data_IF_775387978623
#
_entry.id   IF_775387978623
#
_cell.length_a   1.000
_cell.length_b   1.000
_cell.length_c   1.000
_cell.angle_alpha   90.00
_cell.angle_beta   90.00
_cell.angle_gamma   90.00
#
_symmetry.space_group_name_H-M   'P 1'
#
loop_
_entity.id
_entity.type
_entity.pdbx_description
1 polymer ?
#
# COMPACT_ATOMS: atom_id res chain seq x y z
N UNK A 1 19.33 2.66 -14.38
CA UNK A 1 18.40 3.65 -14.18
C UNK A 1 18.22 2.55 -12.70
N UNK A 2 17.71 3.56 -12.27
CA UNK A 2 17.01 2.56 -10.78
C UNK A 2 15.47 2.58 -10.99
N UNK A 3 14.83 1.58 -11.15
CA UNK A 3 13.41 1.37 -10.84
C UNK A 3 13.32 1.61 -9.45
N UNK A 4 12.76 2.22 -8.72
CA UNK A 4 11.97 2.02 -7.51
C UNK A 4 10.88 1.21 -7.01
N UNK A 5 11.27 0.21 -6.33
CA UNK A 5 10.45 -0.40 -5.91
C UNK A 5 8.95 -0.08 -5.72
N UNK A 6 8.19 -1.18 -5.60
CA UNK A 6 6.64 -0.65 -5.28
C UNK A 6 6.73 -0.12 -3.91
N UNK A 7 7.23 -0.88 -2.90
CA UNK A 7 6.99 0.17 -1.24
C UNK A 7 7.84 1.51 -1.58
N UNK A 8 9.26 1.57 -2.23
CA UNK A 8 9.26 3.34 -2.42
C UNK A 8 8.40 3.80 -2.94
N UNK A 9 7.55 3.63 -4.11
CA UNK A 9 6.60 4.08 -4.90
C UNK A 9 5.72 4.64 -3.37
N UNK A 10 5.07 3.73 -3.33
CA UNK A 10 4.24 3.91 -2.35
C UNK A 10 4.88 5.03 -1.52
N UNK A 11 5.90 4.56 -0.55
CA UNK A 11 6.35 5.97 0.40
C UNK A 11 6.52 7.18 -0.30
N UNK A 12 7.03 7.25 -1.57
CA UNK A 12 6.74 8.61 -2.36
C UNK A 12 5.64 8.98 -2.56
N UNK A 13 4.62 8.38 -3.00
CA UNK A 13 2.93 8.48 -2.93
C UNK A 13 2.23 9.07 -1.70
N UNK A 14 3.15 8.47 -0.39
CA UNK A 14 2.61 9.00 0.57
C UNK A 14 3.37 10.49 1.08
N UNK A 15 4.04 10.38 0.72
CA UNK A 15 4.71 12.02 0.93
C UNK A 15 4.07 13.37 -0.35
N UNK A 16 4.28 12.52 -1.13
CA UNK A 16 3.11 13.86 -2.38
C UNK A 16 1.81 13.78 -1.57
N UNK A 17 1.00 12.56 -0.95
CA UNK A 17 -0.45 13.01 -0.45
C UNK A 17 -0.24 14.22 0.55
N UNK A 18 0.68 14.00 1.21
CA UNK A 18 1.11 14.98 2.47
C UNK A 18 1.21 16.73 2.32
N UNK A 19 2.42 16.24 1.12
CA UNK A 19 2.53 17.53 0.26
C UNK A 19 1.11 18.51 -0.09
N UNK A 20 0.18 17.14 -0.89
CA UNK A 20 -1.24 18.25 -1.71
C UNK A 20 -1.87 18.29 -0.57
N UNK A 21 -1.81 17.49 0.65
CA UNK A 21 -3.00 17.77 1.60
C UNK A 21 -3.77 16.74 1.30
N UNK A 22 -3.64 16.05 0.84
CA UNK A 22 -4.89 14.64 0.55
C UNK A 22 -5.21 13.95 1.42
N UNK A 23 -5.90 13.73 2.19
CA UNK A 23 -6.48 12.98 3.38
C UNK A 23 -6.74 12.04 3.62
N UNK A 24 -7.65 12.16 2.40
CA UNK A 24 -7.96 10.74 2.04
C UNK A 24 -7.18 9.61 1.48
N UNK A 25 -6.44 10.12 0.84
CA UNK A 25 -5.48 9.48 -0.11
C UNK A 25 -3.94 9.28 0.95
N UNK A 26 -4.09 9.55 1.49
CA UNK A 26 -3.04 9.56 2.75
C UNK A 26 -3.39 8.23 3.39
N UNK A 27 -4.82 8.68 4.09
CA UNK A 27 -5.27 7.54 4.91
C UNK A 27 -5.28 6.07 4.21
N UNK A 28 -5.65 6.30 2.74
CA UNK A 28 -5.41 4.99 2.57
C UNK A 28 -4.14 4.34 1.83
N UNK A 29 -3.40 5.21 1.94
CA UNK A 29 -1.79 4.90 1.59
C UNK A 29 -1.66 4.03 2.60
N UNK A 30 -1.09 5.19 4.19
CA UNK A 30 -1.45 4.64 5.76
C UNK A 30 -1.61 3.12 5.62
N UNK A 31 -2.79 2.93 5.44
CA UNK A 31 -3.34 1.73 5.38
C UNK A 31 -2.70 0.57 4.75
N UNK A 32 -2.30 0.89 3.59
CA UNK A 32 -1.72 0.24 2.54
C UNK A 32 -0.38 -0.10 3.28
N UNK A 33 0.57 0.60 3.85
CA UNK A 33 1.61 0.24 4.06
C UNK A 33 1.44 -0.38 5.55
N UNK A 34 0.65 -0.06 6.56
CA UNK A 34 0.38 -1.41 7.29
C UNK A 34 -0.12 -2.52 7.17
N UNK A 35 -0.66 -2.81 6.54
CA UNK A 35 -0.88 -4.33 5.45
C UNK A 35 0.26 -5.07 4.95
N UNK A 36 0.88 -4.04 4.44
CA UNK A 36 2.31 -4.54 3.84
C UNK A 36 3.44 -5.24 5.29
N UNK A 37 3.40 -4.02 6.13
CA UNK A 37 4.28 -4.19 7.64
C UNK A 37 4.11 -5.56 7.78
N UNK A 38 2.54 -5.59 8.43
CA UNK A 38 1.71 -6.71 9.72
C UNK A 38 2.48 -7.77 8.46
N UNK A 39 1.92 -7.91 7.45
CA UNK A 39 2.27 -9.45 6.80
C UNK A 39 3.74 -9.51 7.04
N UNK A 40 4.73 -8.70 6.32
CA UNK A 40 5.78 -8.53 6.74
C UNK A 40 6.49 -9.11 8.77
N UNK A 41 5.60 -8.50 8.86
CA UNK A 41 5.75 -9.23 10.36
C UNK A 41 5.79 -10.93 10.97
N UNK A 42 4.52 -10.40 9.98
CA UNK A 42 3.51 -12.33 10.28
C UNK A 42 4.58 -13.59 9.93
N UNK A 43 5.02 -13.16 8.75
CA UNK A 43 5.77 -13.78 7.66
C UNK A 43 6.76 -13.90 8.31
N UNK A 44 7.70 -12.96 8.57
CA UNK A 44 9.01 -12.76 8.71
C UNK A 44 9.50 -12.69 7.65
N UNK A 45 9.09 -12.06 6.68
CA UNK A 45 9.91 -12.05 5.39
C UNK A 45 9.59 -10.66 4.77
N UNK A 46 10.40 -10.29 3.90
CA UNK A 46 10.69 -8.81 3.07
C UNK A 46 9.43 -8.75 1.97
N UNK A 47 8.45 -8.74 2.06
CA UNK A 47 7.67 -8.45 0.69
C UNK A 47 8.59 -8.20 -0.76
N UNK A 48 8.43 -8.56 -1.61
CA UNK A 48 8.73 -7.90 -3.24
C UNK A 48 7.68 -7.04 -3.28
N UNK A 49 7.76 -7.11 -5.11
CA UNK A 49 7.23 -6.05 -5.11
C UNK A 49 5.61 -6.95 -6.32
N UNK A 50 6.05 -8.13 -6.38
CA UNK A 50 4.98 -9.40 -6.66
C UNK A 50 3.99 -9.68 -5.38
N UNK A 51 4.54 -9.75 -4.41
CA UNK A 51 3.78 -9.58 -3.04
C UNK A 51 2.97 -8.26 -2.44
N UNK A 52 3.99 -7.44 -2.93
CA UNK A 52 3.11 -5.84 -2.40
C UNK A 52 1.94 -5.80 -2.76
N UNK A 53 1.88 -6.13 -4.69
CA UNK A 53 1.22 -6.15 -5.50
C UNK A 53 -0.35 -7.10 -5.07
N UNK A 54 -0.29 -8.32 -4.57
CA UNK A 54 -0.86 -9.07 -4.36
C UNK A 54 -2.02 -8.03 -2.79
N UNK A 55 -1.14 -7.41 -1.62
CA UNK A 55 -1.18 -6.90 -0.90
C UNK A 55 -2.47 -5.94 -1.57
N UNK A 56 -2.05 -5.23 -2.44
CA UNK A 56 -2.71 -4.14 -2.89
C UNK A 56 -3.99 -4.74 -3.99
N UNK A 57 -4.22 -5.55 -4.64
CA UNK A 57 -5.11 -6.24 -4.78
C UNK A 57 -6.11 -6.89 -4.63
N UNK A 58 -5.79 -7.29 -3.28
CA UNK A 58 -6.66 -8.09 -1.68
C UNK A 58 -7.19 -6.65 -1.29
N UNK A 59 -6.87 -5.58 -0.95
CA UNK A 59 -7.47 -4.42 -0.24
C UNK A 59 -8.64 -3.78 -1.04
N UNK A 60 -8.06 -3.41 -2.81
CA UNK A 60 -9.06 -3.27 -3.81
C UNK A 60 -9.81 -4.36 -3.29
N UNK A 61 -10.24 -5.44 -3.63
CA UNK A 61 -11.13 -6.49 -3.72
C UNK A 61 -11.87 -6.21 -2.47
N UNK A 62 -11.29 -6.26 -1.43
CA UNK A 62 -12.27 -6.11 -0.39
C UNK A 62 -13.10 -4.75 -0.18
N UNK A 63 -12.58 -3.51 -0.77
CA UNK A 63 -13.38 -2.32 -0.83
C UNK A 63 -14.00 -2.29 -1.77
N UNK A 64 -14.17 -3.56 -2.47
CA UNK A 64 -15.17 -3.35 -3.65
C UNK A 64 -16.66 -4.05 -3.08
N UNK A 65 -16.25 -5.28 -2.29
CA UNK A 65 -16.91 -6.02 -2.17
C UNK A 65 -17.83 -5.31 -0.72
N UNK A 66 -17.47 -4.46 0.16
CA UNK A 66 -17.63 -3.64 0.70
C UNK A 66 -19.05 -2.77 0.05
N UNK A 67 -18.29 -1.95 -0.83
CA UNK A 67 -19.29 -0.89 -2.07
C UNK A 67 -20.39 -2.12 -1.97
N UNK A 68 -20.31 -3.15 -2.66
CA UNK A 68 -20.84 -3.54 -3.16
C UNK A 68 -22.75 -4.14 -2.24
N UNK A 69 -22.71 -4.44 -0.99
CA UNK A 69 -23.03 -4.12 0.10
C UNK A 69 -24.36 -3.08 -0.11
#
# INVERSE_FOLDING_TARGET
MTTASLKERITEDMKAAMRAGEKERLGTIRMLQAGIKQREVDERISLDDAQVLAVIEKMLKQRKESIAQ
#
